data_IF_770198043413
#
_entry.id   IF_770198043413
#
_cell.length_a   1.000
_cell.length_b   1.000
_cell.length_c   1.000
_cell.angle_alpha   90.00
_cell.angle_beta   90.00
_cell.angle_gamma   90.00
#
_symmetry.space_group_name_H-M   'P 1'
#
loop_
_entity.id
_entity.type
_entity.pdbx_description
1 polymer ?
#
# COMPACT_ATOMS: atom_id res chain seq x y z
N UNK A 1 3.52 -7.54 19.63
CA UNK A 1 4.00 -6.23 18.73
C UNK A 1 2.71 -5.90 18.72
N UNK A 2 1.69 -5.12 19.24
CA UNK A 2 0.44 -4.46 18.48
C UNK A 2 0.62 -3.91 17.33
N UNK A 3 -0.47 -4.59 16.29
CA UNK A 3 -0.19 -3.78 14.65
C UNK A 3 -1.09 -2.14 15.10
N UNK A 4 -0.29 -1.14 15.35
CA UNK A 4 -1.26 -0.05 16.12
C UNK A 4 -1.30 1.18 14.66
N UNK A 5 -0.79 0.46 13.61
CA UNK A 5 -0.99 1.05 12.55
C UNK A 5 -1.52 0.67 11.03
N UNK A 6 -1.99 0.71 10.05
CA UNK A 6 -2.80 0.69 8.74
C UNK A 6 -1.63 0.62 7.92
N UNK A 7 -0.36 1.46 8.68
CA UNK A 7 0.93 1.44 7.67
C UNK A 7 1.77 -0.08 7.92
N UNK A 8 1.80 -0.16 9.28
CA UNK A 8 2.47 -1.51 9.74
C UNK A 8 1.53 -3.02 9.62
N UNK A 9 0.39 -3.06 9.01
CA UNK A 9 -0.49 -3.79 8.23
C UNK A 9 0.19 -4.26 7.28
N UNK A 10 0.19 -3.24 6.14
CA UNK A 10 0.61 -3.56 4.51
C UNK A 10 1.99 -3.41 4.34
N UNK A 11 2.58 -2.86 5.40
CA UNK A 11 4.26 -3.39 5.39
C UNK A 11 4.35 -5.12 5.86
N UNK A 12 3.93 -5.38 6.60
CA UNK A 12 3.62 -6.81 7.21
C UNK A 12 2.93 -7.87 6.07
N UNK A 13 1.86 -6.93 5.10
CA UNK A 13 0.71 -8.25 4.40
C UNK A 13 2.30 -7.72 3.04
N UNK A 14 2.94 -7.16 2.81
CA UNK A 14 3.78 -6.97 1.35
C UNK A 14 5.32 -7.87 1.91
N UNK A 15 5.39 -8.25 3.16
CA UNK A 15 6.29 -9.46 3.53
C UNK A 15 6.17 -10.36 3.52
N UNK A 16 4.78 -10.52 4.34
CA UNK A 16 4.46 -11.64 4.15
C UNK A 16 4.40 -12.77 2.77
N UNK A 17 3.89 -11.54 1.69
CA UNK A 17 3.64 -12.42 0.64
C UNK A 17 4.53 -12.91 -0.23
N UNK A 18 5.86 -11.62 -0.22
CA UNK A 18 7.46 -12.15 -0.68
C UNK A 18 7.70 -13.06 -0.06
N UNK A 19 7.59 -13.73 1.44
CA UNK A 19 8.43 -14.90 1.85
C UNK A 19 7.59 -15.87 1.36
N UNK A 20 6.30 -15.84 1.17
CA UNK A 20 5.85 -16.97 1.02
C UNK A 20 5.77 -17.36 -0.47
N UNK A 21 5.34 -16.34 -1.77
CA UNK A 21 5.72 -16.55 -3.05
C UNK A 21 7.23 -16.20 -3.73
N UNK A 22 8.25 -15.80 -3.26
CA UNK A 22 9.59 -15.22 -3.44
C UNK A 22 9.67 -14.61 -4.65
N UNK A 23 8.28 -13.76 -4.75
CA UNK A 23 8.35 -12.51 -5.77
C UNK A 23 7.36 -11.05 -4.92
N UNK A 24 7.41 -10.35 -5.19
CA UNK A 24 6.65 -9.18 -5.25
C UNK A 24 5.32 -9.43 -5.65
N UNK A 25 4.28 -8.80 -4.88
CA UNK A 25 3.14 -8.60 -5.76
C UNK A 25 2.83 -7.28 -6.96
N UNK A 26 2.33 -7.76 -7.84
CA UNK A 26 2.25 -7.05 -8.93
C UNK A 26 1.16 -5.39 -8.55
N UNK A 27 -0.21 -5.95 -7.80
CA UNK A 27 -0.20 -4.15 -6.77
C UNK A 27 -0.52 -4.71 -6.04
N UNK A 28 -1.48 -3.33 -4.92
CA UNK A 28 -1.67 -3.50 -3.84
C UNK A 28 -3.00 -2.79 -3.94
N UNK A 29 -4.19 -3.52 -3.24
CA UNK A 29 -5.45 -3.00 -3.46
C UNK A 29 -5.73 -2.49 -2.13
N UNK A 30 -5.97 -1.00 -2.47
CA UNK A 30 -6.09 -0.14 -1.34
C UNK A 30 -7.79 0.62 -1.23
N UNK A 31 -8.64 0.33 -0.49
CA UNK A 31 -9.54 1.01 -0.43
C UNK A 31 -9.99 2.51 0.03
N UNK A 32 -10.55 3.15 -0.58
CA UNK A 32 -10.66 4.95 -0.34
C UNK A 32 -10.07 5.45 1.50
N UNK A 33 -10.42 5.31 1.86
CA UNK A 33 -10.69 5.34 3.76
C UNK A 33 -9.56 4.96 4.14
N UNK A 34 -9.18 3.76 3.61
CA UNK A 34 -7.68 2.89 3.67
C UNK A 34 -6.36 4.00 3.05
N UNK A 35 -6.42 3.97 1.90
CA UNK A 35 -5.65 4.77 1.32
C UNK A 35 -5.54 6.75 1.87
N UNK A 36 -6.49 6.94 2.27
CA UNK A 36 -6.50 8.45 3.17
C UNK A 36 -6.17 8.30 4.66
N UNK A 37 -6.16 7.21 4.73
CA UNK A 37 -5.13 6.59 6.30
C UNK A 37 -3.90 7.08 6.30
N UNK A 38 -3.89 6.08 5.11
CA UNK A 38 -2.22 5.53 4.53
C UNK A 38 -1.62 7.30 4.39
N UNK A 39 -1.77 7.97 3.36
CA UNK A 39 -1.45 9.19 3.24
C UNK A 39 -1.24 9.96 4.62
N UNK A 40 -1.84 9.92 5.73
CA UNK A 40 -1.61 10.50 6.73
C UNK A 40 -0.05 10.02 7.57
N UNK A 41 0.15 9.16 7.10
CA UNK A 41 1.56 8.40 7.26
C UNK A 41 2.84 9.18 5.92
N UNK A 42 3.76 9.60 7.01
CA UNK A 42 4.82 11.25 6.01
C UNK A 42 6.12 9.96 5.18
N UNK A 43 5.75 8.79 5.55
CA UNK A 43 6.66 7.92 4.17
C UNK A 43 5.96 7.35 3.69
N UNK A 44 5.01 6.74 3.60
CA UNK A 44 4.09 6.13 2.83
C UNK A 44 3.88 7.48 1.71
N UNK A 45 3.34 8.76 2.22
CA UNK A 45 2.94 9.92 1.71
C UNK A 45 3.81 10.40 0.67
N UNK A 46 5.11 10.66 0.99
CA UNK A 46 6.41 10.93 0.26
C UNK A 46 6.81 9.90 -0.88
N UNK A 47 6.60 8.76 -0.54
CA UNK A 47 7.05 8.00 -1.55
C UNK A 47 5.96 7.77 -2.80
N UNK A 48 4.65 7.60 -1.94
CA UNK A 48 3.59 7.71 -3.16
C UNK A 48 3.57 9.25 -4.11
N UNK A 49 3.94 10.00 -3.48
CA UNK A 49 3.85 11.25 -4.39
C UNK A 49 4.56 11.33 -5.06
N UNK A 50 6.25 10.77 -4.79
CA UNK A 50 7.58 10.87 -5.89
C UNK A 50 7.42 9.64 -6.42
N UNK A 51 6.76 8.51 -6.89
CA UNK A 51 6.44 7.51 -7.54
C UNK A 51 5.90 8.29 -8.45
N UNK A 52 5.67 9.23 -8.79
CA UNK A 52 4.40 9.46 -9.82
C UNK A 52 3.84 10.69 -10.27
N UNK A 53 4.44 11.51 -11.19
CA UNK A 53 3.61 12.77 -11.71
C UNK A 53 2.37 12.59 -12.15
N UNK A 54 1.65 11.28 -12.51
CA UNK A 54 0.78 10.99 -12.59
C UNK A 54 0.05 10.37 -11.84
N UNK A 55 -0.82 10.85 -11.07
CA UNK A 55 -1.61 10.58 -9.40
C UNK A 55 -2.35 8.56 -9.76
N UNK A 56 -2.10 8.08 -11.28
CA UNK A 56 -2.61 7.31 -11.35
C UNK A 56 -1.63 5.90 -11.88
N UNK A 57 -0.55 6.51 -11.57
CA UNK A 57 0.61 5.49 -11.58
C UNK A 57 1.94 5.34 -10.28
N UNK A 58 1.25 5.93 -9.14
CA UNK A 58 1.33 6.01 -8.21
C UNK A 58 1.81 4.14 -7.53
N UNK A 59 3.04 4.25 -6.88
CA UNK A 59 3.78 2.98 -6.06
C UNK A 59 4.03 3.23 -4.93
N UNK A 60 3.72 2.31 -4.14
CA UNK A 60 4.88 2.38 -2.77
C UNK A 60 5.61 0.52 -2.91
N UNK A 61 6.52 0.84 -2.17
CA UNK A 61 7.82 0.13 -2.30
C UNK A 61 8.56 -0.29 -3.81
N UNK A 62 7.79 0.52 -4.86
CA UNK A 62 7.89 -0.06 -6.12
C UNK A 62 6.60 -1.07 -6.66
N UNK A 63 5.68 -1.54 -6.04
CA UNK A 63 4.63 -2.06 -6.17
C UNK A 63 3.69 -1.15 -6.79
N UNK A 64 2.48 -1.39 -7.68
CA UNK A 64 1.88 -0.28 -7.83
C UNK A 64 0.58 -0.40 -7.16
N UNK A 65 -0.26 0.90 -6.94
CA UNK A 65 -0.89 1.10 -6.21
C UNK A 65 -2.40 1.08 -7.28
N UNK A 66 -3.28 0.34 -6.47
CA UNK A 66 -4.66 0.52 -7.41
C UNK A 66 -5.94 1.07 -6.06
N UNK A 67 -6.55 1.99 -6.21
CA UNK A 67 -7.51 2.40 -5.62
C UNK A 67 -8.91 2.24 -5.90
N UNK A 68 -9.36 1.44 -4.29
CA UNK A 68 -10.62 0.38 -4.68
C UNK A 68 -11.93 1.90 -4.35
N UNK A 69 -13.25 1.08 -4.98
CA UNK A 69 -14.45 1.73 -4.09
C UNK A 69 -14.57 1.36 -2.41
N UNK A 70 -13.87 -0.02 -1.98
CA UNK A 70 -14.17 -0.39 -0.77
C UNK A 70 -13.96 0.71 0.23
N UNK A 71 -14.08 0.48 1.82
CA UNK A 71 -13.98 1.39 2.76
C UNK A 71 -12.47 1.25 3.04
N UNK A 72 -12.11 0.27 3.33
CA UNK A 72 -10.76 -0.27 4.32
C UNK A 72 -10.15 -1.31 3.70
N UNK A 73 -10.28 -1.64 2.26
CA UNK A 73 -9.32 -3.03 2.03
C UNK A 73 -7.96 -2.47 2.01
N UNK A 74 -7.18 -3.74 2.43
CA UNK A 74 -6.17 -4.09 2.08
C UNK A 74 -5.23 -4.94 1.46
N UNK A 75 -5.14 -5.31 0.38
CA UNK A 75 -4.99 -7.04 -0.11
C UNK A 75 -3.78 -6.79 -1.45
N UNK A 76 -3.39 -7.42 -1.34
CA UNK A 76 -2.43 -8.09 -3.09
C UNK A 76 -2.87 -8.76 -3.84
N UNK A 77 -2.33 -8.19 -4.99
CA UNK A 77 -2.38 -8.94 -6.12
C UNK A 77 -1.38 -9.18 -6.87
#
# INVERSE_FOLDING_TARGET
MEINSLYEKLVQLIEAYSEKHNEKPQRILIGYKAYYELMGNSYFATEVIDSALDPNKRKFKKIKIKITKDDFQLDLE
#
